data_IF_112718541375
#
_entry.id   IF_112718541375
#
_cell.length_a   1.000
_cell.length_b   1.000
_cell.length_c   1.000
_cell.angle_alpha   90.00
_cell.angle_beta   90.00
_cell.angle_gamma   90.00
#
_symmetry.space_group_name_H-M   'P 1'
#
loop_
_entity.id
_entity.type
_entity.pdbx_description
1 polymer ?
#
# COMPACT_ATOMS: atom_id res chain seq x y z
N UNK A 1 -10.97 -6.27 -11.17
CA UNK A 1 -12.36 -4.83 -10.97
C UNK A 1 -12.61 -4.69 -11.94
N UNK A 2 -13.79 -3.73 -11.59
CA UNK A 2 -14.48 -3.00 -12.41
C UNK A 2 -14.03 -1.97 -12.70
N UNK A 3 -14.63 -0.95 -13.80
CA UNK A 3 -14.52 0.58 -14.19
C UNK A 3 -15.33 1.29 -14.26
N UNK A 4 -16.06 2.25 -13.16
CA UNK A 4 -16.59 3.23 -13.79
C UNK A 4 -16.22 4.12 -14.30
N UNK A 5 -16.92 4.72 -15.25
CA UNK A 5 -16.90 5.71 -15.94
C UNK A 5 -17.38 7.06 -15.44
N UNK A 6 -16.93 8.25 -14.88
CA UNK A 6 -17.49 9.23 -14.49
C UNK A 6 -17.01 10.43 -15.42
N UNK A 7 -17.73 11.17 -15.71
CA UNK A 7 -17.46 12.57 -16.73
C UNK A 7 -17.75 14.14 -15.54
N UNK A 8 -16.68 14.52 -15.51
CA UNK A 8 -16.53 15.47 -14.78
C UNK A 8 -15.61 16.44 -16.06
N UNK A 9 -16.22 17.99 -15.33
CA UNK A 9 -15.59 19.41 -16.31
C UNK A 9 -14.16 19.17 -16.10
N UNK A 10 -13.13 18.46 -16.42
CA UNK A 10 -12.06 18.59 -17.03
C UNK A 10 -11.27 18.36 -18.30
N UNK A 11 -10.10 18.48 -18.68
CA UNK A 11 -9.51 18.75 -19.96
C UNK A 11 -8.60 17.67 -19.78
N UNK A 12 -8.13 16.80 -19.31
CA UNK A 12 -7.51 15.36 -19.71
C UNK A 12 -8.47 14.22 -19.23
N UNK A 13 -8.19 12.96 -19.78
CA UNK A 13 -8.73 11.70 -19.13
C UNK A 13 -7.51 11.27 -18.15
N UNK A 14 -7.87 10.33 -17.30
CA UNK A 14 -7.21 10.25 -15.79
C UNK A 14 -7.83 8.54 -15.31
N UNK A 15 -7.05 7.83 -15.13
CA UNK A 15 -7.40 6.30 -14.27
C UNK A 15 -7.14 6.36 -12.74
N UNK A 16 -7.88 6.17 -12.10
CA UNK A 16 -7.14 6.05 -10.73
C UNK A 16 -8.03 5.23 -9.78
N UNK A 17 -7.34 4.64 -8.76
CA UNK A 17 -7.92 3.45 -8.12
C UNK A 17 -8.86 3.99 -7.47
N UNK A 18 -9.68 3.60 -6.95
CA UNK A 18 -11.40 3.28 -5.76
C UNK A 18 -11.39 2.36 -5.39
N UNK A 19 -10.76 1.10 -4.60
CA UNK A 19 -11.36 -0.09 -4.71
C UNK A 19 -12.19 -0.33 -4.05
N UNK A 20 -13.31 -1.44 -4.52
CA UNK A 20 -12.72 -1.92 -5.15
C UNK A 20 -12.84 -2.09 -7.07
N UNK A 21 -13.12 -0.32 -7.20
CA UNK A 21 -13.10 -0.47 -8.53
C UNK A 21 -12.13 0.72 -9.05
N UNK A 22 -12.03 0.76 -10.61
CA UNK A 22 -11.12 1.64 -11.51
C UNK A 22 -12.07 2.83 -11.58
N UNK A 23 -11.76 3.94 -11.33
CA UNK A 23 -12.66 5.33 -12.03
C UNK A 23 -11.40 5.50 -12.99
N UNK A 24 -12.59 5.65 -14.39
CA UNK A 24 -11.72 6.73 -15.42
C UNK A 24 -12.78 7.40 -15.29
N UNK A 25 -11.99 8.95 -14.75
CA UNK A 25 -12.69 9.82 -15.21
C UNK A 25 -12.29 10.84 -16.06
N UNK A 26 -13.05 11.34 -16.93
CA UNK A 26 -13.04 11.49 -18.55
C UNK A 26 -13.83 13.02 -18.68
N UNK A 27 -13.38 13.76 -19.27
CA UNK A 27 -13.78 14.97 -19.91
C UNK A 27 -15.50 14.89 -20.33
N UNK A 28 -16.55 15.66 -19.85
CA UNK A 28 -17.76 16.03 -20.07
C UNK A 28 -18.00 15.31 -21.81
N UNK A 29 -17.45 16.44 -22.54
CA UNK A 29 -17.56 16.00 -24.08
C UNK A 29 -16.99 14.93 -24.43
N UNK A 30 -16.20 13.76 -23.71
CA UNK A 30 -15.34 12.93 -24.27
C UNK A 30 -16.47 11.58 -24.85
N UNK A 31 -16.11 11.77 -26.04
CA UNK A 31 -16.57 10.43 -26.88
C UNK A 31 -16.58 9.06 -26.61
N UNK A 32 -17.61 8.07 -26.46
CA UNK A 32 -17.51 6.52 -26.28
C UNK A 32 -16.21 6.02 -26.83
N UNK A 33 -15.79 6.59 -28.24
CA UNK A 33 -14.90 5.85 -28.65
C UNK A 33 -13.12 6.52 -27.77
N UNK A 34 -13.48 7.81 -27.53
CA UNK A 34 -12.22 8.29 -27.58
C UNK A 34 -12.06 7.86 -25.61
N UNK A 35 -12.96 7.46 -24.98
CA UNK A 35 -13.14 6.55 -23.55
C UNK A 35 -12.90 5.27 -23.48
N UNK A 36 -13.38 4.42 -25.17
CA UNK A 36 -12.82 3.11 -24.94
C UNK A 36 -11.31 2.37 -25.59
N UNK A 37 -10.87 4.13 -26.50
CA UNK A 37 -9.72 4.03 -26.73
C UNK A 37 -8.40 4.31 -25.67
N UNK A 38 -8.64 5.32 -24.80
CA UNK A 38 -8.25 5.28 -24.02
C UNK A 38 -7.72 4.16 -22.56
N UNK A 39 -8.87 3.57 -22.12
CA UNK A 39 -9.14 2.32 -21.10
C UNK A 39 -8.18 1.26 -22.21
N UNK A 40 -8.41 0.68 -23.39
CA UNK A 40 -7.41 -0.34 -23.87
C UNK A 40 -5.98 0.08 -23.58
N UNK A 41 -5.35 1.30 -24.25
CA UNK A 41 -4.07 1.91 -24.24
C UNK A 41 -3.55 1.86 -22.69
N UNK A 42 -4.67 1.65 -21.55
CA UNK A 42 -3.93 1.55 -20.18
C UNK A 42 -4.24 0.37 -19.59
N UNK A 43 -4.78 -0.96 -20.63
CA UNK A 43 -5.54 -2.19 -20.16
C UNK A 43 -3.78 -2.79 -19.31
N UNK A 44 -2.86 -2.53 -19.23
CA UNK A 44 -1.69 -3.44 -18.63
C UNK A 44 -1.62 -2.73 -17.49
N UNK A 45 -1.73 -1.37 -17.48
CA UNK A 45 -1.99 -0.84 -16.55
C UNK A 45 -2.86 -1.53 -15.35
N UNK A 46 -3.97 -1.18 -15.68
CA UNK A 46 -5.24 -1.74 -14.90
C UNK A 46 -5.14 -3.57 -14.50
N UNK A 47 -4.54 -4.17 -15.14
CA UNK A 47 -3.90 -5.64 -14.72
C UNK A 47 -3.15 -5.35 -13.57
N UNK A 48 -2.40 -4.57 -13.76
CA UNK A 48 -1.21 -4.51 -12.66
C UNK A 48 -1.82 -4.01 -11.41
N UNK A 49 -2.51 -2.89 -11.91
CA UNK A 49 -3.78 -2.66 -10.22
C UNK A 49 -4.18 -3.77 -10.10
N UNK A 50 -5.14 -4.39 -10.91
CA UNK A 50 -5.80 -5.86 -10.24
C UNK A 50 -5.01 -6.73 -9.52
N UNK A 51 -3.82 -7.13 -10.09
CA UNK A 51 -2.80 -7.87 -8.97
C UNK A 51 -2.42 -7.40 -7.90
N UNK A 52 -1.93 -6.11 -8.48
CA UNK A 52 -1.58 -5.42 -6.87
C UNK A 52 -2.50 -5.37 -5.93
N UNK A 53 -3.67 -4.83 -6.15
CA UNK A 53 -4.98 -4.88 -5.28
C UNK A 53 -5.26 -6.63 -4.96
N UNK A 54 -5.42 -7.19 -5.00
CA UNK A 54 -5.69 -8.75 -4.91
C UNK A 54 -4.15 -8.95 -3.92
N UNK A 55 -2.88 -8.48 -3.90
CA UNK A 55 -2.20 -8.44 -3.12
C UNK A 55 -1.85 -7.42 -1.92
N UNK A 56 -2.10 -6.69 -2.28
CA UNK A 56 -1.71 -5.17 -1.08
C UNK A 56 -3.36 -4.94 -0.30
N UNK A 57 -4.36 -5.69 -0.55
CA UNK A 57 -5.94 -5.33 0.22
C UNK A 57 -6.47 -6.56 0.57
N UNK A 58 -5.64 -7.47 1.09
CA UNK A 58 -6.49 -8.45 2.05
C UNK A 58 -5.58 -7.32 3.53
N UNK A 59 -6.54 -7.77 4.31
CA UNK A 59 -6.25 -7.01 5.61
C UNK A 59 -4.89 -6.96 6.44
N UNK A 60 -3.71 -6.68 5.81
CA UNK A 60 -2.39 -6.70 6.78
C UNK A 60 -2.08 -7.31 7.81
N UNK A 61 -3.41 -7.71 8.42
CA UNK A 61 -4.18 -8.05 9.86
C UNK A 61 -5.45 -8.93 9.82
N UNK A 62 -4.88 -9.96 9.91
CA UNK A 62 -6.55 -11.14 10.13
C UNK A 62 -6.22 -11.27 11.62
N UNK A 63 -7.19 -12.52 12.03
CA UNK A 63 -7.19 -12.87 13.52
C UNK A 63 -5.94 -13.72 13.75
N UNK A 64 -5.47 -14.86 12.93
CA UNK A 64 -4.48 -15.60 13.09
C UNK A 64 -2.93 -15.21 12.06
N UNK A 65 -2.86 -14.03 11.27
CA UNK A 65 -1.68 -13.78 10.42
C UNK A 65 -1.73 -12.60 10.05
N UNK A 66 -0.55 -11.70 9.82
CA UNK A 66 0.15 -10.77 9.81
C UNK A 66 0.59 -10.62 8.42
N UNK A 67 0.87 -9.58 7.96
CA UNK A 67 1.40 -9.22 5.97
C UNK A 67 2.75 -8.34 6.44
N UNK A 68 3.71 -9.32 6.59
CA UNK A 68 5.57 -8.56 6.98
C UNK A 68 5.94 -8.42 5.74
N UNK A 69 6.36 -7.19 5.60
CA UNK A 69 7.19 -7.51 4.06
C UNK A 69 6.80 -8.23 2.86
N UNK A 70 6.11 -8.49 2.86
CA UNK A 70 5.15 -8.81 1.43
C UNK A 70 5.30 -11.03 2.05
N UNK A 71 5.59 -11.29 3.28
CA UNK A 71 5.21 -12.63 4.10
C UNK A 71 3.99 -12.71 5.01
N UNK A 72 3.76 -13.46 4.51
CA UNK A 72 2.26 -13.73 5.73
C UNK A 72 3.47 -14.76 7.08
N UNK A 73 2.89 -13.85 7.97
CA UNK A 73 3.60 -14.21 9.85
C UNK A 73 2.66 -14.81 10.57
N UNK A 74 2.28 -15.95 11.02
CA UNK A 74 1.47 -16.44 11.97
C UNK A 74 1.76 -15.18 13.05
N UNK A 75 0.18 -15.35 13.46
CA UNK A 75 0.00 -14.42 15.10
C UNK A 75 -0.24 -15.63 15.86
N UNK A 76 0.58 -15.60 17.10
CA UNK A 76 1.07 -16.21 18.57
C UNK A 76 0.56 -15.36 19.18
N UNK A 77 -0.66 -15.90 19.59
CA UNK A 77 -1.36 -14.60 20.88
C UNK A 77 -0.98 -15.45 22.43
N UNK A 78 -0.67 -14.63 23.29
CA UNK A 78 -0.29 -15.20 25.05
C UNK A 78 -0.98 -14.61 25.69
N UNK A 79 -1.36 -14.79 26.62
CA UNK A 79 -1.66 -13.95 28.20
C UNK A 79 -1.15 -13.35 28.45
N UNK A 80 -1.06 -12.16 28.80
CA UNK A 80 0.34 -11.04 28.92
C UNK A 80 -0.27 -9.62 28.82
N UNK A 81 0.64 -9.19 28.77
CA UNK A 81 0.76 -7.40 28.31
C UNK A 81 0.77 -7.28 27.09
N UNK A 82 0.20 -6.03 26.81
CA UNK A 82 -0.07 -6.00 25.64
C UNK A 82 1.67 -5.27 24.90
N UNK A 83 2.40 -6.59 23.96
CA UNK A 83 3.16 -6.61 23.68
C UNK A 83 3.11 -7.07 22.65
N UNK A 84 3.49 -6.52 21.29
CA UNK A 84 3.96 -7.11 20.09
C UNK A 84 5.23 -7.29 19.83
N UNK A 85 5.93 -8.65 19.73
CA UNK A 85 7.41 -8.71 19.03
C UNK A 85 7.02 -9.49 17.62
N UNK A 86 8.63 -9.32 16.63
CA UNK A 86 8.35 -9.99 15.26
C UNK A 86 9.82 -10.74 15.00
N UNK A 87 9.80 -12.07 15.40
CA UNK A 87 10.88 -12.83 15.12
C UNK A 87 10.26 -14.27 14.51
N UNK A 88 10.25 -14.15 13.10
CA UNK A 88 10.45 -15.86 12.58
C UNK A 88 8.61 -15.98 12.62
N UNK A 89 7.56 -15.49 13.56
CA UNK A 89 6.76 -15.25 13.83
C UNK A 89 6.60 -14.29 14.79
N UNK A 90 5.17 -13.68 14.77
CA UNK A 90 4.50 -12.53 15.54
C UNK A 90 4.11 -13.12 16.98
N UNK A 91 4.36 -12.10 17.92
CA UNK A 91 4.31 -12.58 19.00
C UNK A 91 3.12 -11.83 19.58
N UNK A 92 2.18 -11.80 20.40
CA UNK A 92 1.45 -10.76 20.18
C UNK A 92 0.73 -10.90 21.72
N UNK A 93 1.66 -10.21 23.16
CA UNK A 93 0.72 -10.31 24.38
C UNK A 93 -1.17 -10.13 23.93
N UNK A 94 -1.97 -11.09 24.41
CA UNK A 94 -2.73 -10.70 24.41
C UNK A 94 -3.45 -10.32 25.94
N UNK A 95 -4.02 -9.22 26.45
CA UNK A 95 -5.04 -9.54 27.35
C UNK A 95 -6.56 -9.95 26.45
N UNK A 96 -7.15 -11.22 27.08
CA UNK A 96 -7.83 -11.59 26.76
C UNK A 96 -9.57 -10.81 25.73
N UNK A 97 -9.19 -9.49 26.38
CA UNK A 97 -10.26 -8.88 25.53
C UNK A 97 -9.44 -7.49 24.40
N UNK A 98 -8.56 -7.39 24.03
CA UNK A 98 -7.80 -6.63 23.15
C UNK A 98 -7.98 -6.61 22.14
N UNK A 99 -8.59 -5.75 21.37
CA UNK A 99 -9.23 -5.91 19.86
C UNK A 99 -8.02 -5.68 19.21
N UNK A 100 -7.98 -6.08 17.90
CA UNK A 100 -7.21 -6.34 16.81
C UNK A 100 -6.48 -4.60 16.69
N UNK A 101 -7.28 -3.71 16.73
CA UNK A 101 -7.24 -2.21 16.60
C UNK A 101 -6.17 -1.88 17.17
N UNK A 102 -5.63 -2.44 18.28
CA UNK A 102 -4.86 -1.68 19.44
C UNK A 102 -3.56 -2.02 18.79
N UNK A 103 -3.13 -3.30 18.73
CA UNK A 103 -2.04 -3.48 17.65
C UNK A 103 -1.81 -3.27 16.31
N UNK A 104 -2.75 -2.83 15.34
CA UNK A 104 -2.27 -2.13 14.19
C UNK A 104 -1.60 -0.61 14.58
N UNK A 105 -2.32 0.13 15.52
CA UNK A 105 -0.87 1.19 16.12
C UNK A 105 0.35 0.91 15.95
N UNK A 106 0.90 0.54 17.40
CA UNK A 106 1.91 -0.50 17.41
C UNK A 106 2.74 -1.09 16.09
N UNK A 107 2.48 -2.09 15.38
CA UNK A 107 2.44 -2.85 14.30
C UNK A 107 3.03 -1.77 13.35
N UNK A 108 2.29 -0.09 13.00
CA UNK A 108 2.33 0.59 12.21
C UNK A 108 3.15 1.48 12.32
N UNK A 109 3.72 1.64 13.39
CA UNK A 109 5.07 1.74 14.23
C UNK A 109 6.68 1.33 13.94
N UNK A 110 6.27 -0.15 14.61
CA UNK A 110 7.32 -0.82 14.30
C UNK A 110 7.89 -1.25 12.56
N UNK A 111 6.50 -0.93 12.31
CA UNK A 111 6.99 -1.04 10.27
C UNK A 111 7.78 -0.45 9.80
N UNK A 112 7.50 1.20 10.17
CA UNK A 112 8.06 2.20 9.74
C UNK A 112 9.29 2.35 10.23
N UNK A 113 9.75 1.90 11.35
CA UNK A 113 10.92 2.08 11.96
C UNK A 113 12.05 1.16 11.51
N UNK A 114 11.48 -0.12 11.12
CA UNK A 114 12.23 -1.60 10.35
C UNK A 114 12.47 -0.95 9.11
N UNK A 115 11.29 -0.83 8.33
CA UNK A 115 11.46 -0.44 6.94
C UNK A 115 12.69 1.05 6.88
N UNK A 116 12.57 1.91 7.91
CA UNK A 116 13.45 3.15 7.40
C UNK A 116 14.94 2.52 7.81
N UNK A 117 15.04 1.80 8.64
CA UNK A 117 16.61 1.10 8.78
C UNK A 117 16.56 0.44 7.47
N UNK A 118 16.05 -0.49 7.04
CA UNK A 118 16.18 -1.32 5.83
C UNK A 118 16.80 0.03 4.61
N UNK A 119 16.19 0.56 4.19
CA UNK A 119 16.24 1.58 3.19
C UNK A 119 17.82 2.40 3.67
N UNK A 120 17.67 2.66 4.38
CA UNK A 120 19.13 3.87 5.28
C UNK A 120 20.37 2.30 4.98
N UNK A 121 20.20 1.38 5.62
CA UNK A 121 21.10 0.25 5.28
C UNK A 121 21.52 -0.06 3.49
N UNK A 122 20.05 -0.11 2.76
CA UNK A 122 20.23 0.16 1.21
C UNK A 122 21.04 0.75 0.67
N UNK A 123 20.91 2.29 1.29
CA UNK A 123 21.45 3.63 0.56
C UNK A 123 22.91 3.68 1.50
N UNK A 124 23.44 2.85 1.72
CA UNK A 124 24.75 2.88 2.38
C UNK A 124 25.75 2.12 1.25
N UNK A 125 24.86 1.25 1.11
CA UNK A 125 25.52 -0.25 0.00
C UNK A 125 25.60 0.36 -2.04
N UNK A 126 24.62 1.56 -1.92
CA UNK A 126 24.42 2.23 -3.29
C UNK A 126 24.62 3.60 -3.21
N UNK A 127 25.45 4.30 -3.45
CA UNK A 127 25.97 5.50 -3.60
C UNK A 127 24.83 6.16 -4.35
N UNK A 128 23.73 6.99 -3.53
CA UNK A 128 22.38 7.83 -3.75
C UNK A 128 22.07 8.80 -3.39
N UNK A 129 22.23 9.87 -3.57
CA UNK A 129 21.96 10.99 -2.82
C UNK A 129 20.31 11.48 -2.98
N UNK A 130 19.84 11.51 -1.46
CA UNK A 130 18.11 11.74 -1.37
C UNK A 130 18.17 13.17 -0.61
N UNK A 131 16.97 13.78 -0.20
CA UNK A 131 17.10 15.16 0.37
C UNK A 131 16.15 14.42 1.61
N UNK A 132 15.32 13.61 1.83
CA UNK A 132 14.30 12.99 2.60
C UNK A 132 13.48 11.85 2.09
N UNK A 133 13.32 11.21 3.34
CA UNK A 133 12.66 10.01 3.06
C UNK A 133 11.60 10.15 4.25
N UNK A 134 10.65 9.38 3.54
CA UNK A 134 9.26 9.44 4.20
C UNK A 134 8.34 7.96 3.88
N UNK A 135 7.97 7.88 5.32
CA UNK A 135 7.12 6.00 5.24
C UNK A 135 6.14 7.01 5.41
N UNK A 136 4.63 6.56 4.42
CA UNK A 136 3.10 7.09 4.24
C UNK A 136 2.43 6.13 3.42
N UNK A 137 1.33 5.69 3.70
CA UNK A 137 0.20 5.26 2.73
C UNK A 137 0.42 5.68 1.70
N UNK A 138 0.82 4.61 0.71
CA UNK A 138 1.03 4.87 -0.81
C UNK A 138 -0.30 3.92 -1.61
N UNK A 139 -1.01 4.66 -2.01
CA UNK A 139 -2.29 3.47 -2.63
C UNK A 139 -2.03 3.02 -4.34
N UNK A 140 -0.65 3.35 -4.84
CA UNK A 140 -0.72 2.47 -6.21
C UNK A 140 1.02 2.17 -6.41
N UNK A 141 1.72 2.35 -5.79
CA UNK A 141 3.08 2.05 -5.48
C UNK A 141 3.41 1.81 -4.07
N UNK A 142 4.66 0.61 -4.50
CA UNK A 142 5.65 0.53 -2.94
C UNK A 142 6.69 1.13 -2.60
N UNK A 143 6.66 2.47 -3.41
CA UNK A 143 8.15 3.39 -3.70
C UNK A 143 7.63 4.42 -4.84
N UNK A 144 8.05 5.54 -4.52
CA UNK A 144 8.54 6.49 -5.56
C UNK A 144 9.53 7.93 -5.23
N UNK A 145 10.23 8.38 -5.85
CA UNK A 145 10.50 8.85 -6.28
C UNK A 145 10.43 10.31 -6.53
N UNK A 146 10.63 11.63 -6.30
CA UNK A 146 10.52 13.08 -6.76
C UNK A 146 11.60 13.87 -7.16
N UNK A 147 11.28 14.84 -8.17
CA UNK A 147 12.26 15.32 -9.34
C UNK A 147 13.34 16.80 -8.24
N UNK A 148 12.44 16.44 -6.74
CA UNK A 148 13.56 17.35 -5.51
C UNK A 148 13.95 16.09 -5.07
N UNK A 149 14.40 14.73 -5.24
CA UNK A 149 15.26 13.51 -4.45
C UNK A 149 14.71 13.23 -3.16
N UNK A 150 13.39 13.47 -2.84
CA UNK A 150 12.44 13.05 -2.07
C UNK A 150 12.11 11.65 -2.63
N UNK A 151 12.33 10.48 -1.74
CA UNK A 151 11.86 8.99 -1.21
C UNK A 151 10.76 8.98 -0.55
N UNK A 152 9.59 8.40 -1.12
CA UNK A 152 8.32 7.81 -0.65
C UNK A 152 8.46 6.57 -0.65
N UNK A 153 8.12 5.69 0.64
CA UNK A 153 7.97 4.30 0.44
C UNK A 153 6.88 4.20 1.31
N UNK A 154 5.94 3.12 0.41
CA UNK A 154 4.45 2.63 1.36
C UNK A 154 4.62 1.98 2.71
N UNK A 155 4.00 1.90 3.47
CA UNK A 155 4.02 1.46 4.95
C UNK A 155 3.24 -0.03 5.01
N UNK A 156 3.03 -0.37 3.73
CA UNK A 156 2.89 -1.48 3.40
C UNK A 156 3.34 -2.48 2.22
#
# INVERSE_FOLDING_TARGET
MEIIIKKEKRSSFRLSVRYPHIVAQVPVFATAGSIRSFIASNQQWIELQDKVHQILYPNFLTDDKLLWYGEWLPIIRHEGKNTLVISDAVYVGVHPQASNSVYQKKFTQLQKASLLAIIKESAQKIPMSYNKITIKKLTASHGRCSSQRDLSFSNR
#
